data_IF_969398425841
#
_entry.id   IF_969398425841
#
_cell.length_a   1.000
_cell.length_b   1.000
_cell.length_c   1.000
_cell.angle_alpha   90.00
_cell.angle_beta   90.00
_cell.angle_gamma   90.00
#
_symmetry.space_group_name_H-M   'P 1'
#
loop_
_entity.id
_entity.type
_entity.pdbx_description
1 polymer ?
#
# COMPACT_ATOMS: atom_id res chain seq x y z
N UNK A 1 4.88 40.29 -53.11
CA UNK A 1 4.24 38.62 -53.36
C UNK A 1 4.03 37.91 -52.25
N UNK A 2 2.52 37.83 -51.73
CA UNK A 2 2.05 37.33 -50.34
C UNK A 2 1.39 36.06 -50.73
N UNK A 3 2.39 34.74 -50.54
CA UNK A 3 1.86 33.50 -50.45
C UNK A 3 0.54 33.14 -49.78
N UNK A 4 -0.62 32.40 -50.12
CA UNK A 4 -1.86 32.15 -49.15
C UNK A 4 -1.28 30.67 -48.89
N UNK A 5 -2.23 30.39 -47.40
CA UNK A 5 -1.27 28.86 -47.13
C UNK A 5 -2.43 28.23 -47.76
N UNK A 6 -2.07 26.94 -47.74
CA UNK A 6 -2.62 25.54 -48.33
C UNK A 6 -3.48 24.82 -47.21
N UNK A 7 -4.18 24.43 -47.49
CA UNK A 7 -4.98 23.56 -46.56
C UNK A 7 -4.40 22.45 -46.39
N UNK A 8 -4.50 21.18 -45.37
CA UNK A 8 -3.61 20.26 -45.01
C UNK A 8 -4.72 18.85 -45.61
N UNK A 9 -4.67 17.55 -46.43
CA UNK A 9 -4.78 16.99 -46.52
C UNK A 9 -6.21 16.05 -45.76
N UNK A 10 -7.25 16.01 -45.71
CA UNK A 10 -8.29 14.80 -45.25
C UNK A 10 -7.93 13.24 -44.86
N UNK A 11 -7.89 13.11 -43.31
CA UNK A 11 -7.28 11.51 -43.27
C UNK A 11 -8.72 10.54 -43.59
N UNK A 12 -8.06 9.32 -44.42
CA UNK A 12 -9.11 8.30 -44.56
C UNK A 12 -9.60 7.71 -43.54
N UNK A 13 -10.95 7.78 -43.52
CA UNK A 13 -11.67 6.65 -43.19
C UNK A 13 -11.47 5.53 -42.54
N UNK A 14 -11.65 5.48 -41.05
CA UNK A 14 -11.58 3.56 -40.43
C UNK A 14 -12.92 2.91 -40.95
N UNK A 15 -12.53 1.68 -41.84
CA UNK A 15 -13.83 0.90 -41.76
C UNK A 15 -14.48 0.23 -40.18
N UNK A 16 -15.68 0.63 -40.34
CA UNK A 16 -16.08 0.17 -39.29
C UNK A 16 -16.46 -1.47 -39.17
N UNK A 17 -15.66 -1.68 -37.64
CA UNK A 17 -15.51 -2.93 -36.90
C UNK A 17 -17.13 -3.30 -36.45
N UNK A 18 -17.66 -4.68 -36.98
CA UNK A 18 -18.94 -5.50 -36.71
C UNK A 18 -18.86 -5.66 -35.26
N UNK A 19 -19.87 -6.04 -34.50
CA UNK A 19 -20.15 -6.31 -32.86
C UNK A 19 -19.21 -7.67 -32.96
N UNK A 20 -18.91 -8.54 -31.53
CA UNK A 20 -18.52 -9.57 -31.52
C UNK A 20 -19.60 -10.54 -31.37
N UNK A 21 -19.71 -11.59 -32.00
CA UNK A 21 -20.58 -12.73 -32.12
C UNK A 21 -20.56 -13.71 -30.66
N UNK A 22 -21.68 -13.53 -30.25
CA UNK A 22 -21.82 -14.65 -29.22
C UNK A 22 -20.95 -15.93 -29.63
N UNK A 23 -19.65 -16.65 -28.36
CA UNK A 23 -19.55 -17.16 -28.78
C UNK A 23 -20.29 -18.58 -28.17
N UNK A 24 -20.59 -19.33 -28.81
CA UNK A 24 -21.54 -20.75 -28.68
C UNK A 24 -20.97 -21.54 -27.42
N UNK A 25 -21.16 -21.78 -26.21
CA UNK A 25 -20.76 -22.56 -25.52
C UNK A 25 -20.74 -24.33 -26.01
N UNK A 26 -19.06 -24.63 -26.23
CA UNK A 26 -19.03 -26.05 -26.41
C UNK A 26 -19.82 -27.30 -25.36
N UNK A 27 -20.30 -28.66 -25.64
CA UNK A 27 -21.18 -29.01 -24.92
C UNK A 27 -20.16 -29.90 -23.76
N UNK A 28 -20.78 -29.95 -22.81
CA UNK A 28 -19.95 -31.12 -22.10
C UNK A 28 -20.34 -32.65 -22.33
N UNK A 29 -18.95 -32.80 -22.38
CA UNK A 29 -19.04 -34.51 -22.34
C UNK A 29 -18.98 -35.12 -21.33
N UNK A 30 -20.08 -36.18 -20.97
CA UNK A 30 -20.04 -36.87 -19.84
C UNK A 30 -19.22 -38.50 -20.44
N UNK A 31 -17.95 -38.75 -19.37
CA UNK A 31 -17.55 -39.76 -19.50
C UNK A 31 -18.26 -40.99 -18.59
N UNK A 32 -18.75 -42.20 -19.40
CA UNK A 32 -18.99 -43.55 -18.15
C UNK A 32 -17.46 -44.53 -18.86
N UNK A 33 -17.28 -45.21 -17.56
CA UNK A 33 -16.89 -46.39 -17.76
C UNK A 33 -16.90 -47.47 -17.70
N UNK A 34 -16.71 -48.29 -18.68
CA UNK A 34 -17.39 -49.93 -19.22
C UNK A 34 -16.75 -50.97 -17.86
N UNK A 35 -17.72 -52.16 -17.43
CA UNK A 35 -17.34 -53.08 -16.85
C UNK A 35 -15.78 -53.88 -17.01
N UNK A 36 -15.24 -53.39 -18.30
CA UNK A 36 -14.20 -54.02 -18.86
C UNK A 36 -12.63 -52.47 -18.56
N UNK A 37 -13.26 -51.25 -18.46
CA UNK A 37 -12.11 -50.19 -18.20
C UNK A 37 -11.79 -49.57 -19.22
N UNK A 38 -12.72 -49.68 -20.37
CA UNK A 38 -12.58 -48.98 -21.26
C UNK A 38 -13.59 -46.62 -21.25
N UNK A 39 -13.44 -45.83 -21.48
CA UNK A 39 -13.79 -44.71 -21.47
C UNK A 39 -14.92 -44.92 -22.92
N UNK A 40 -16.33 -44.96 -22.66
CA UNK A 40 -16.60 -44.50 -24.41
C UNK A 40 -17.68 -43.24 -23.85
N UNK A 41 -17.56 -42.55 -25.27
CA UNK A 41 -18.43 -41.55 -25.24
C UNK A 41 -19.92 -41.22 -25.67
N UNK A 42 -20.73 -41.50 -25.08
CA UNK A 42 -21.75 -41.51 -25.33
C UNK A 42 -22.87 -40.27 -25.89
N UNK A 43 -23.43 -40.00 -26.81
CA UNK A 43 -24.58 -38.94 -27.60
C UNK A 43 -25.12 -38.62 -26.14
N UNK A 44 -25.58 -37.86 -26.33
CA UNK A 44 -26.37 -37.13 -25.79
C UNK A 44 -27.53 -36.56 -26.25
N UNK A 45 -29.11 -36.98 -26.04
CA UNK A 45 -29.95 -36.73 -26.91
C UNK A 45 -30.84 -35.78 -26.34
N UNK A 46 -31.35 -35.08 -27.12
CA UNK A 46 -32.04 -33.50 -26.77
C UNK A 46 -32.95 -33.56 -26.18
N UNK A 47 -32.93 -32.17 -25.29
CA UNK A 47 -34.15 -31.98 -24.30
C UNK A 47 -35.66 -31.44 -24.47
N UNK A 48 -36.41 -32.01 -24.50
CA UNK A 48 -37.91 -31.65 -24.47
C UNK A 48 -38.04 -30.22 -24.04
N UNK A 49 -38.84 -29.93 -25.50
CA UNK A 49 -39.42 -28.12 -25.91
C UNK A 49 -40.11 -28.15 -24.60
N UNK A 50 -40.18 -27.30 -23.50
CA UNK A 50 -41.19 -26.72 -23.32
C UNK A 50 -41.88 -25.52 -23.59
N UNK A 51 -42.96 -25.20 -23.76
CA UNK A 51 -43.79 -23.86 -24.28
C UNK A 51 -44.82 -24.03 -23.43
N UNK A 52 -44.61 -22.60 -22.54
CA UNK A 52 -45.92 -21.95 -22.31
C UNK A 52 -45.51 -20.43 -21.50
N UNK A 53 -46.05 -19.57 -22.00
CA UNK A 53 -46.34 -18.00 -21.37
C UNK A 53 -47.02 -18.48 -20.12
N UNK A 54 -46.86 -17.78 -19.04
CA UNK A 54 -47.94 -17.04 -17.86
C UNK A 54 -47.64 -15.55 -17.59
N UNK A 55 -48.51 -14.80 -17.53
CA UNK A 55 -49.08 -13.92 -16.96
C UNK A 55 -48.03 -13.20 -16.68
N UNK A 56 -47.89 -11.83 -16.96
CA UNK A 56 -46.94 -10.64 -16.03
C UNK A 56 -48.09 -9.81 -15.23
N UNK A 57 -48.05 -10.17 -13.56
CA UNK A 57 -48.75 -9.70 -12.57
C UNK A 57 -47.96 -8.34 -12.31
N UNK A 58 -48.01 -7.13 -12.30
CA UNK A 58 -47.80 -5.71 -11.81
C UNK A 58 -48.10 -6.01 -10.15
N UNK A 59 -46.90 -6.07 -9.55
CA UNK A 59 -46.84 -5.70 -8.27
C UNK A 59 -46.31 -4.33 -7.97
N UNK A 60 -47.72 -3.26 -7.41
CA UNK A 60 -47.18 -2.24 -7.33
C UNK A 60 -46.94 -2.30 -5.62
N UNK A 61 -45.56 -1.28 -5.94
CA UNK A 61 -45.12 -0.62 -4.59
C UNK A 61 -45.97 0.03 -3.69
N UNK A 62 -46.06 -0.27 -1.95
CA UNK A 62 -46.41 0.06 -1.42
C UNK A 62 -46.03 1.74 -0.66
N UNK A 63 -46.97 2.92 -1.20
CA UNK A 63 -46.64 4.43 -0.59
C UNK A 63 -46.37 4.17 0.60
N UNK A 64 -45.52 4.76 0.80
CA UNK A 64 -44.99 5.39 2.23
C UNK A 64 -45.37 6.50 2.30
N UNK A 65 -45.93 7.33 3.73
CA UNK A 65 -46.67 7.85 3.81
C UNK A 65 -45.56 8.76 4.77
N UNK A 66 -45.24 10.34 4.80
CA UNK A 66 -44.55 10.61 6.04
C UNK A 66 -44.72 11.01 7.27
N UNK A 67 -44.37 10.29 8.13
CA UNK A 67 -44.85 10.74 9.30
C UNK A 67 -44.54 11.78 9.93
N UNK A 68 -45.66 12.66 10.68
CA UNK A 68 -45.56 14.13 11.16
C UNK A 68 -44.39 13.94 11.82
N UNK A 69 -43.45 14.59 12.28
CA UNK A 69 -42.61 15.22 13.51
C UNK A 69 -43.18 15.37 14.75
N UNK A 70 -43.18 15.01 15.73
CA UNK A 70 -44.01 15.71 16.84
C UNK A 70 -42.69 16.86 17.72
N UNK A 71 -43.70 17.87 17.74
CA UNK A 71 -42.75 19.38 18.11
C UNK A 71 -41.85 18.58 19.95
N UNK A 72 -41.00 18.80 19.77
CA UNK A 72 -40.14 18.99 21.13
C UNK A 72 -40.11 20.63 21.58
N UNK A 73 -40.08 21.13 22.53
CA UNK A 73 -40.45 22.14 23.07
C UNK A 73 -39.07 22.86 23.46
N UNK A 74 -39.34 24.02 23.40
CA UNK A 74 -37.90 24.94 23.30
C UNK A 74 -37.08 24.85 24.84
N UNK A 75 -35.71 24.36 24.83
CA UNK A 75 -34.83 24.89 25.90
C UNK A 75 -34.40 25.68 25.69
N UNK A 76 -34.31 27.09 26.45
CA UNK A 76 -33.55 28.14 26.63
C UNK A 76 -31.84 27.60 26.14
N UNK A 77 -31.27 28.51 25.80
CA UNK A 77 -29.59 28.43 25.75
C UNK A 77 -28.81 28.84 26.89
N UNK A 78 -28.14 27.77 27.06
CA UNK A 78 -26.87 27.85 28.40
C UNK A 78 -25.94 28.44 28.00
N UNK A 79 -25.32 29.44 28.55
CA UNK A 79 -24.17 30.37 28.12
C UNK A 79 -22.85 29.53 27.50
N UNK A 80 -21.80 29.64 26.97
CA UNK A 80 -21.26 28.54 26.42
C UNK A 80 -19.88 28.19 27.81
N UNK A 81 -19.86 26.95 28.33
CA UNK A 81 -18.78 26.91 28.99
C UNK A 81 -17.86 27.01 28.38
N UNK A 82 -16.54 27.66 28.59
CA UNK A 82 -15.56 27.41 28.03
C UNK A 82 -14.44 26.66 28.25
N UNK A 83 -14.26 25.35 27.22
CA UNK A 83 -13.73 23.82 27.28
C UNK A 83 -12.12 24.23 26.85
N UNK A 84 -11.47 24.31 28.11
CA UNK A 84 -9.91 24.15 28.77
C UNK A 84 -9.48 24.01 27.45
N UNK A 85 -8.41 24.71 26.90
CA UNK A 85 -7.62 24.78 25.76
C UNK A 85 -6.22 23.66 25.72
N UNK A 86 -7.06 22.58 24.98
CA UNK A 86 -6.16 21.42 24.54
C UNK A 86 -4.71 21.80 24.27
N UNK A 87 -3.20 21.91 25.57
CA UNK A 87 -2.41 22.04 25.34
C UNK A 87 -2.23 20.83 23.51
N UNK A 88 -1.49 21.70 22.48
CA UNK A 88 -1.36 21.38 21.42
C UNK A 88 -0.18 19.58 21.55
N UNK A 89 0.31 19.86 22.67
CA UNK A 89 1.16 18.59 22.48
C UNK A 89 0.96 17.35 23.07
N UNK A 90 -0.42 17.25 23.15
CA UNK A 90 -1.14 15.66 23.15
C UNK A 90 -1.28 14.53 22.36
N UNK A 91 -1.08 15.15 20.75
CA UNK A 91 -1.21 14.40 19.74
C UNK A 91 -0.29 13.31 19.36
N UNK A 92 0.67 13.60 20.28
CA UNK A 92 1.97 12.02 20.13
C UNK A 92 1.65 10.73 20.34
N UNK A 93 0.59 10.11 21.42
CA UNK A 93 0.05 8.92 21.45
C UNK A 93 -1.18 8.42 20.64
N UNK A 94 -2.09 9.12 19.82
CA UNK A 94 -2.47 8.42 18.54
C UNK A 94 -1.23 7.86 17.12
N UNK A 95 -1.38 6.55 17.77
CA UNK A 95 -0.56 5.81 16.13
C UNK A 95 -1.56 5.87 15.32
N UNK A 96 -0.69 5.72 14.26
CA UNK A 96 -1.86 5.70 12.99
C UNK A 96 -3.26 4.91 12.94
N UNK A 97 -4.08 5.45 13.27
CA UNK A 97 -5.66 5.49 12.60
C UNK A 97 -6.19 4.72 11.24
N UNK A 98 -5.00 3.72 10.92
CA UNK A 98 -5.55 3.13 9.77
C UNK A 98 -7.21 2.94 9.75
N UNK A 99 -7.64 3.85 8.92
CA UNK A 99 -9.03 3.93 8.55
C UNK A 99 -9.64 2.68 7.84
N UNK A 100 -9.69 1.61 8.34
CA UNK A 100 -10.16 -0.04 8.05
C UNK A 100 -12.05 0.22 7.95
N UNK A 101 -12.25 1.40 7.12
CA UNK A 101 -13.74 0.92 7.29
C UNK A 101 -14.30 -0.62 6.30
N UNK A 102 -12.99 -1.18 6.02
CA UNK A 102 -13.03 -2.98 5.47
C UNK A 102 -12.64 -3.59 6.95
N UNK A 103 -13.51 -4.60 6.84
CA UNK A 103 -13.82 -5.57 7.50
C UNK A 103 -12.42 -6.81 8.19
N UNK A 104 -11.66 -6.95 8.45
CA UNK A 104 -11.01 -7.85 9.04
C UNK A 104 -10.93 -8.09 10.55
N UNK A 105 -11.64 -8.94 10.93
CA UNK A 105 -11.69 -9.32 12.93
C UNK A 105 -10.07 -9.53 13.00
N UNK A 106 -9.39 -10.13 12.29
CA UNK A 106 -7.93 -10.29 12.79
C UNK A 106 -7.22 -9.45 12.85
N UNK A 107 -7.62 -8.36 12.41
CA UNK A 107 -6.12 -7.29 12.49
C UNK A 107 -6.36 -6.42 13.89
N UNK A 108 -8.06 -6.35 14.28
CA UNK A 108 -8.29 -6.39 15.64
C UNK A 108 -7.53 -6.77 16.76
N UNK A 109 -7.31 -8.14 16.44
CA UNK A 109 -6.55 -9.22 17.47
C UNK A 109 -4.92 -8.59 18.01
N UNK A 110 -4.55 -8.60 16.58
CA UNK A 110 -2.87 -8.17 16.73
C UNK A 110 -2.87 -6.55 17.35
N UNK A 111 -3.87 -5.74 16.76
CA UNK A 111 -3.71 -4.56 17.39
C UNK A 111 -3.89 -4.60 19.05
N UNK A 112 -5.22 -5.38 19.52
CA UNK A 112 -4.93 -5.29 20.80
C UNK A 112 -4.04 -6.24 21.84
N UNK A 113 -3.61 -7.47 21.02
CA UNK A 113 -2.65 -8.06 21.46
C UNK A 113 -1.27 -7.32 21.64
N UNK A 114 -0.77 -6.51 21.14
CA UNK A 114 0.01 -5.01 21.02
C UNK A 114 -0.19 -4.42 22.15
N UNK A 115 -1.56 -3.75 21.73
CA UNK A 115 -1.66 -2.71 23.25
C UNK A 115 -1.77 -3.43 24.26
N UNK A 116 -2.44 -4.90 24.87
CA UNK A 116 -2.42 -5.30 25.63
C UNK A 116 -0.73 -6.01 26.34
N UNK A 117 0.15 -6.33 25.37
CA UNK A 117 1.26 -6.32 25.56
C UNK A 117 2.12 -4.94 26.06
N UNK A 118 2.12 -3.82 25.57
CA UNK A 118 2.32 -2.54 26.30
C UNK A 118 1.82 -2.33 27.13
N UNK A 119 0.40 -2.21 27.46
CA UNK A 119 0.13 -1.93 28.99
C UNK A 119 0.60 -3.29 29.84
N UNK A 120 0.71 -4.22 29.81
CA UNK A 120 1.65 -5.04 30.77
C UNK A 120 2.97 -4.73 30.89
N UNK A 121 3.41 -4.36 30.03
CA UNK A 121 4.82 -4.04 29.77
C UNK A 121 5.10 -2.47 30.86
N UNK A 122 4.19 -1.72 30.84
CA UNK A 122 4.13 -0.43 31.38
C UNK A 122 3.40 -0.61 33.46
N UNK A 123 2.72 -1.68 33.67
CA UNK A 123 2.31 -2.66 34.90
C UNK A 123 3.38 -2.90 35.50
N UNK A 124 4.58 -3.79 34.56
CA UNK A 124 5.55 -4.35 35.10
C UNK A 124 6.99 -3.36 36.17
N UNK A 125 7.04 -2.02 35.99
CA UNK A 125 7.75 -1.32 36.13
C UNK A 125 9.01 -1.72 36.01
N UNK A 126 9.41 -2.54 34.81
CA UNK A 126 10.26 -2.77 34.60
C UNK A 126 11.69 -1.97 34.22
N UNK A 127 12.47 -1.71 34.69
CA UNK A 127 14.04 -1.33 34.56
C UNK A 127 14.22 -1.36 32.73
N UNK A 128 14.61 -0.23 32.32
CA UNK A 128 15.49 0.12 30.82
C UNK A 128 15.87 -1.55 30.04
N UNK A 129 16.96 -1.56 31.11
CA UNK A 129 17.49 -2.81 30.88
C UNK A 129 16.66 -4.02 30.64
N UNK A 130 15.83 -4.57 31.39
CA UNK A 130 14.91 -5.51 31.44
C UNK A 130 14.00 -5.68 29.98
N UNK A 131 13.56 -4.43 30.03
CA UNK A 131 12.73 -4.16 28.09
C UNK A 131 14.11 -4.25 27.16
N UNK A 132 14.79 -3.84 27.41
CA UNK A 132 15.91 -4.51 26.19
C UNK A 132 16.22 -6.14 25.90
N UNK A 133 15.90 -6.57 27.10
CA UNK A 133 16.93 -8.13 26.84
C UNK A 133 14.99 -8.70 26.70
N UNK A 134 14.33 -8.22 27.18
CA UNK A 134 12.62 -8.87 26.06
C UNK A 134 13.05 -8.33 24.67
N UNK A 135 12.80 -9.21 23.89
CA UNK A 135 13.01 -9.14 22.42
C UNK A 135 11.79 -8.50 22.15
N UNK A 136 11.25 -7.32 22.75
CA UNK A 136 10.74 -6.59 21.73
C UNK A 136 10.81 -6.26 20.67
N UNK A 137 9.63 -6.28 19.61
CA UNK A 137 10.43 -5.63 18.44
C UNK A 137 10.12 -4.30 18.20
N UNK A 138 11.10 -3.23 18.98
CA UNK A 138 11.38 -1.96 19.33
C UNK A 138 11.37 -1.60 17.90
N UNK A 139 11.47 -2.06 16.46
CA UNK A 139 11.23 -1.63 15.69
C UNK A 139 9.93 -1.49 15.45
N UNK A 140 8.76 -1.96 15.69
CA UNK A 140 7.30 -1.39 15.26
C UNK A 140 7.09 0.47 16.52
N UNK A 141 8.16 0.52 17.08
CA UNK A 141 7.83 1.76 17.96
C UNK A 141 7.86 2.83 17.43
N UNK A 142 8.48 2.81 16.13
CA UNK A 142 8.55 4.17 15.31
C UNK A 142 9.38 5.13 15.92
N UNK A 143 10.24 4.30 17.11
CA UNK A 143 11.35 5.42 18.03
C UNK A 143 12.37 4.45 18.22
N UNK A 144 13.44 5.22 18.91
CA UNK A 144 14.50 4.66 19.66
C UNK A 144 14.54 5.24 20.74
N UNK A 145 15.13 3.81 21.45
CA UNK A 145 15.10 3.26 22.92
C UNK A 145 16.89 3.93 22.84
N UNK A 146 16.70 5.01 24.13
CA UNK A 146 17.95 5.75 24.88
C UNK A 146 18.72 4.76 25.91
N UNK A 147 19.72 3.92 25.36
CA UNK A 147 20.27 3.12 26.33
C UNK A 147 20.77 3.39 27.46
N UNK A 148 21.14 4.84 27.23
CA UNK A 148 21.30 5.58 28.58
C UNK A 148 20.24 6.32 29.42
N UNK A 149 19.58 6.15 28.73
CA UNK A 149 18.12 6.93 29.54
C UNK A 149 17.16 6.07 29.86
N UNK A 150 16.93 5.00 28.89
CA UNK A 150 15.79 3.94 28.53
C UNK A 150 14.73 4.84 28.29
N UNK A 151 14.68 5.78 27.49
CA UNK A 151 13.42 6.76 26.68
C UNK A 151 13.29 6.26 25.67
N UNK A 152 12.36 6.35 25.22
CA UNK A 152 12.50 6.27 23.35
C UNK A 152 11.89 7.76 23.08
N UNK A 153 12.36 7.83 22.09
CA UNK A 153 12.66 8.63 21.25
C UNK A 153 12.03 8.58 20.19
N UNK A 154 11.35 9.80 19.48
CA UNK A 154 10.96 10.14 18.37
C UNK A 154 12.28 10.92 17.73
N UNK A 155 11.65 11.01 16.12
CA UNK A 155 12.44 11.98 15.51
C UNK A 155 12.85 13.66 16.23
N UNK A 156 12.21 14.32 16.84
CA UNK A 156 11.48 15.64 17.23
C UNK A 156 12.75 15.71 18.22
N UNK A 157 12.67 14.34 19.27
CA UNK A 157 13.37 14.50 20.28
C UNK A 157 14.97 14.38 20.06
N UNK A 158 15.11 12.97 19.25
CA UNK A 158 16.67 13.03 18.51
C UNK A 158 17.26 14.11 18.02
N UNK A 159 16.61 15.00 17.37
CA UNK A 159 16.90 16.22 16.70
C UNK A 159 17.41 17.29 17.82
N UNK A 160 16.93 16.88 19.09
CA UNK A 160 17.70 18.06 20.11
C UNK A 160 18.65 17.36 20.90
N UNK A 161 18.74 15.47 20.90
CA UNK A 161 19.80 15.10 21.47
C UNK A 161 21.19 15.67 20.92
N UNK A 162 22.57 16.03 21.29
CA UNK A 162 23.14 16.00 20.58
C UNK A 162 24.05 14.84 20.27
N UNK A 163 24.30 13.77 20.74
CA UNK A 163 23.92 12.34 20.41
C UNK A 163 24.09 11.78 19.08
N UNK A 164 22.44 12.05 18.75
CA UNK A 164 21.80 11.51 17.68
C UNK A 164 21.30 12.66 16.39
N UNK A 165 21.57 13.78 16.90
CA UNK A 165 21.12 14.91 16.10
C UNK A 165 21.21 14.57 14.73
N UNK A 166 22.95 14.40 14.37
CA UNK A 166 23.66 14.37 13.47
C UNK A 166 23.21 13.36 12.47
N UNK A 167 23.14 12.44 13.24
CA UNK A 167 22.93 10.87 12.78
C UNK A 167 21.69 10.87 11.93
N UNK A 168 20.42 10.99 12.98
CA UNK A 168 19.33 10.96 12.14
C UNK A 168 19.20 12.19 11.41
N UNK A 169 19.63 13.11 11.30
CA UNK A 169 19.68 14.12 10.47
C UNK A 169 20.32 13.78 8.59
N UNK A 170 21.45 13.74 8.97
CA UNK A 170 21.82 12.63 8.08
C UNK A 170 21.26 11.57 6.94
N UNK A 171 20.36 10.81 7.85
CA UNK A 171 19.51 9.84 7.83
C UNK A 171 18.43 10.21 6.87
N UNK A 172 17.75 11.45 7.39
CA UNK A 172 16.67 12.28 6.81
C UNK A 172 16.75 12.94 5.79
N UNK A 173 17.86 13.75 5.59
CA UNK A 173 18.37 14.00 4.21
C UNK A 173 18.45 13.30 2.93
N UNK A 174 19.42 12.10 3.49
CA UNK A 174 19.42 11.09 2.19
C UNK A 174 17.55 10.37 2.45
N UNK A 175 16.98 10.31 3.40
CA UNK A 175 15.22 9.75 3.02
C UNK A 175 14.83 10.59 2.06
N UNK A 176 14.50 11.80 2.14
CA UNK A 176 14.57 13.55 1.62
C UNK A 176 14.61 13.39 0.27
N UNK A 177 15.98 13.01 0.15
CA UNK A 177 16.95 13.00 -1.10
C UNK A 177 15.98 11.96 -2.26
N UNK A 178 16.16 10.75 -1.34
CA UNK A 178 15.94 9.54 -2.45
C UNK A 178 14.17 9.59 -2.40
N UNK A 179 13.30 10.06 -1.78
CA UNK A 179 11.76 10.76 -2.30
C UNK A 179 11.73 12.00 -3.44
N UNK A 180 12.52 12.83 -3.31
CA UNK A 180 12.68 13.61 -4.15
C UNK A 180 13.68 13.76 -5.38
N UNK A 181 14.18 14.22 -5.92
CA UNK A 181 15.37 13.99 -7.45
C UNK A 181 16.98 13.69 -7.16
N UNK A 182 16.87 13.86 -5.93
CA UNK A 182 18.11 12.94 -5.41
C UNK A 182 19.08 13.80 -4.27
N UNK A 183 20.23 13.30 -3.94
CA UNK A 183 21.62 14.53 -3.61
C UNK A 183 22.71 14.31 -4.83
N UNK A 184 23.05 15.22 -5.22
CA UNK A 184 24.73 14.54 -6.62
C UNK A 184 25.65 14.05 -5.50
N UNK A 185 25.55 13.15 -5.76
CA UNK A 185 26.83 12.31 -5.48
C UNK A 185 26.39 11.53 -4.71
N UNK A 186 25.57 11.74 -4.07
CA UNK A 186 25.08 10.98 -2.58
C UNK A 186 24.33 10.03 -2.94
N UNK A 187 22.70 10.10 -3.46
CA UNK A 187 21.47 9.59 -3.48
C UNK A 187 21.19 9.84 -4.62
N UNK A 188 20.25 8.77 -5.74
CA UNK A 188 19.58 8.97 -6.76
C UNK A 188 18.72 9.11 -5.74
N UNK A 189 17.38 10.16 -6.56
CA UNK A 189 16.19 10.13 -6.40
C UNK A 189 14.93 9.46 -6.95
N UNK A 190 14.16 9.30 -6.38
CA UNK A 190 13.08 8.54 -7.09
C UNK A 190 11.77 9.42 -7.92
N UNK A 191 11.71 10.39 -7.92
CA UNK A 191 10.61 11.43 -8.29
C UNK A 191 9.43 10.97 -7.86
N UNK A 192 9.53 11.12 -6.70
CA UNK A 192 8.00 10.75 -5.59
C UNK A 192 7.33 11.63 -5.16
N UNK A 193 8.24 12.58 -5.01
CA UNK A 193 8.01 13.73 -4.16
C UNK A 193 8.37 14.95 -4.91
N UNK A 194 7.55 16.11 -4.98
CA UNK A 194 7.97 17.66 -5.48
C UNK A 194 7.29 18.40 -4.39
N UNK A 195 8.56 19.43 -4.47
CA UNK A 195 8.36 20.45 -3.67
C UNK A 195 7.87 22.08 -4.87
N UNK A 196 6.70 22.04 -4.41
CA UNK A 196 5.96 23.12 -4.78
C UNK A 196 5.51 24.46 -4.16
N UNK A 197 4.97 25.52 -5.20
CA UNK A 197 4.52 26.83 -4.08
C UNK A 197 2.91 26.12 -3.40
N UNK A 198 2.31 26.84 -2.51
CA UNK A 198 1.19 26.58 -2.06
C UNK A 198 0.13 27.08 -3.21
N UNK A 199 0.45 27.95 -3.87
CA UNK A 199 -0.26 28.03 -5.07
C UNK A 199 -0.44 27.42 -6.41
N UNK A 200 0.07 26.74 -6.23
CA UNK A 200 0.33 25.19 -7.26
C UNK A 200 -0.32 24.16 -6.95
N UNK A 201 -0.78 24.14 -5.55
CA UNK A 201 -1.90 23.10 -4.93
C UNK A 201 -3.72 23.45 -5.52
N UNK A 202 -4.28 22.54 -6.43
CA UNK A 202 -5.54 22.72 -6.74
C UNK A 202 -6.58 23.30 -5.99
N UNK A 203 -7.38 24.12 -5.75
CA UNK A 203 -8.25 24.52 -4.49
C UNK A 203 -9.17 23.46 -4.01
N UNK A 204 -9.73 22.54 -5.34
CA UNK A 204 -10.61 21.56 -4.82
C UNK A 204 -9.52 20.32 -3.80
N UNK A 205 -8.31 20.65 -3.83
CA UNK A 205 -7.53 19.64 -3.08
C UNK A 205 -7.23 20.44 -2.00
N UNK A 206 -7.28 21.67 -1.66
CA UNK A 206 -6.67 22.05 -0.10
C UNK A 206 -6.97 21.32 1.11
N UNK A 207 -8.60 20.60 0.83
CA UNK A 207 -8.88 20.27 2.13
C UNK A 207 -8.22 18.58 2.56
N UNK A 208 -7.87 18.34 1.46
CA UNK A 208 -6.57 16.49 1.33
C UNK A 208 -5.56 16.93 1.24
N UNK A 209 -4.95 18.16 1.89
CA UNK A 209 -3.29 18.65 2.28
C UNK A 209 -3.09 17.94 4.00
N UNK A 210 -2.61 17.06 3.70
CA UNK A 210 -2.09 16.04 4.67
C UNK A 210 -0.76 16.64 5.36
N UNK A 211 -0.19 16.07 6.08
CA UNK A 211 1.19 15.91 6.89
C UNK A 211 1.67 14.90 6.30
N UNK A 212 3.19 15.26 6.71
CA UNK A 212 4.42 14.03 6.73
C UNK A 212 4.94 13.51 7.96
N UNK A 213 4.82 12.08 8.17
CA UNK A 213 5.74 12.08 9.69
C UNK A 213 6.94 11.58 9.58
N UNK A 214 7.47 11.51 10.18
CA UNK A 214 9.15 10.90 10.53
C UNK A 214 8.97 9.80 11.15
N UNK A 215 9.23 8.81 10.67
CA UNK A 215 9.48 7.27 11.51
C UNK A 215 10.77 7.05 11.53
N UNK A 216 11.35 6.95 12.68
CA UNK A 216 12.80 6.79 12.63
C UNK A 216 13.41 4.99 13.44
N UNK A 217 14.08 4.60 13.54
CA UNK A 217 14.60 3.15 13.28
C UNK A 217 16.00 3.35 13.76
N UNK A 218 16.04 2.22 14.55
CA UNK A 218 18.02 1.71 14.88
C UNK A 218 17.77 0.17 14.52
N UNK A 219 18.65 -0.25 13.77
CA UNK A 219 18.87 -1.57 13.32
C UNK A 219 20.69 -1.82 13.23
N UNK A 220 21.28 -2.14 14.25
CA UNK A 220 22.66 -2.42 14.44
C UNK A 220 23.07 -3.47 13.38
N UNK A 221 22.45 -4.70 12.89
CA UNK A 221 22.74 -5.47 12.10
C UNK A 221 23.29 -5.04 10.53
N UNK A 222 22.83 -3.62 10.19
CA UNK A 222 22.77 -2.75 8.86
C UNK A 222 24.02 -2.39 9.04
N UNK A 223 24.40 -2.23 7.68
CA UNK A 223 25.49 -0.89 7.56
C UNK A 223 25.12 0.58 7.37
N UNK A 224 23.68 0.39 7.55
CA UNK A 224 23.23 2.12 7.95
C UNK A 224 22.28 1.76 9.00
N UNK A 225 22.61 1.69 10.12
CA UNK A 225 22.03 1.76 11.54
C UNK A 225 20.85 2.17 12.01
N UNK A 226 21.17 3.50 11.62
CA UNK A 226 20.22 5.09 11.79
C UNK A 226 19.20 4.86 10.42
N UNK A 227 18.31 4.70 10.77
CA UNK A 227 17.15 4.52 9.83
C UNK A 227 15.77 5.49 9.90
N UNK A 228 15.95 6.48 9.09
CA UNK A 228 14.53 7.56 9.04
C UNK A 228 13.51 7.27 7.71
N UNK A 229 12.29 7.10 7.71
CA UNK A 229 11.38 7.09 7.10
C UNK A 229 10.48 8.32 6.53
N UNK A 230 9.99 8.83 5.61
CA UNK A 230 9.30 9.81 5.88
C UNK A 230 7.79 9.19 5.57
N UNK A 231 6.60 8.98 6.16
CA UNK A 231 5.12 8.58 5.89
C UNK A 231 4.51 9.80 5.72
N UNK A 232 3.15 9.16 4.92
CA UNK A 232 2.13 10.41 4.98
C UNK A 232 1.15 10.18 5.67
N UNK A 233 0.83 11.32 5.83
CA UNK A 233 -0.64 11.04 7.18
C UNK A 233 -1.77 10.48 6.42
N UNK A 234 -2.00 8.95 5.95
CA UNK A 234 -3.23 8.53 5.41
C UNK A 234 -4.30 8.99 5.87
N UNK A 235 -4.29 9.65 7.22
CA UNK A 235 -5.77 9.52 7.54
C UNK A 235 -6.59 10.44 7.26
N UNK A 236 -5.71 11.63 6.98
CA UNK A 236 -6.49 13.16 6.05
C UNK A 236 -6.80 12.81 4.77
N UNK A 237 -6.28 11.99 4.10
CA UNK A 237 -6.05 11.33 2.72
C UNK A 237 -7.68 10.78 2.19
N UNK A 238 -8.73 11.89 1.54
CA UNK A 238 -9.74 11.66 0.86
C UNK A 238 -9.75 10.62 -0.44
N UNK A 239 -9.39 9.65 -0.40
CA UNK A 239 -9.38 8.69 -1.62
C UNK A 239 -10.57 8.40 -2.46
N UNK A 240 -10.90 8.79 -3.29
CA UNK A 240 -12.51 7.61 -3.36
C UNK A 240 -12.36 6.30 -4.13
N UNK A 241 -11.15 5.43 -3.80
CA UNK A 241 -10.86 4.07 -4.85
C UNK A 241 -11.15 3.57 -3.82
N UNK A 242 -10.79 2.11 -3.66
CA UNK A 242 -10.63 0.76 -2.96
C UNK A 242 -9.09 1.11 -2.43
N UNK A 243 -8.72 1.27 -1.34
CA UNK A 243 -7.52 0.84 -0.57
C UNK A 243 -7.24 -0.34 -0.47
N UNK A 244 -7.59 -1.65 -0.58
CA UNK A 244 -7.77 -3.40 0.26
C UNK A 244 -6.67 -3.58 -0.72
N UNK A 245 -5.71 -3.96 -0.07
CA UNK A 245 -4.78 -4.87 -0.79
C UNK A 245 -4.61 -6.12 -0.27
N UNK A 246 -4.88 -7.36 -0.87
CA UNK A 246 -4.81 -8.42 -0.93
C UNK A 246 -3.53 -9.13 -0.77
N UNK A 247 -3.42 -9.25 0.67
CA UNK A 247 -1.96 -10.18 0.85
C UNK A 247 -2.35 -11.18 1.23
N UNK A 248 -1.03 -12.32 1.43
CA UNK A 248 -0.97 -13.78 1.83
C UNK A 248 -1.17 -13.84 3.39
N UNK A 249 -1.97 -14.98 3.39
CA UNK A 249 -1.97 -15.14 5.14
C UNK A 249 -0.81 -15.87 5.95
N UNK A 250 -0.62 -16.10 6.73
CA UNK A 250 0.27 -16.83 7.60
C UNK A 250 0.34 -18.48 7.21
N UNK A 251 -1.03 -19.10 7.30
CA UNK A 251 -1.62 -20.30 6.94
C UNK A 251 -0.59 -21.11 5.73
N UNK A 252 -1.20 -20.00 4.54
CA UNK A 252 -0.68 -20.42 3.31
C UNK A 252 0.88 -20.36 3.28
N UNK A 253 1.42 -19.43 3.80
CA UNK A 253 2.57 -19.36 4.13
C UNK A 253 3.52 -20.38 4.64
N UNK A 254 3.00 -20.65 5.57
CA UNK A 254 3.42 -22.22 6.11
C UNK A 254 3.08 -23.57 5.35
N UNK A 255 2.05 -23.56 4.83
CA UNK A 255 1.66 -24.16 3.56
C UNK A 255 2.45 -24.12 2.47
N UNK A 256 2.75 -22.83 2.33
CA UNK A 256 3.89 -23.84 0.89
C UNK A 256 5.35 -24.20 1.59
N UNK A 257 6.20 -22.97 2.53
CA UNK A 257 6.94 -23.70 2.76
C UNK A 257 6.83 -25.43 3.82
N UNK A 258 6.11 -25.93 4.30
CA UNK A 258 5.55 -27.19 4.27
C UNK A 258 5.60 -28.14 2.96
N UNK A 259 5.48 -27.37 1.84
CA UNK A 259 5.41 -27.97 0.61
C UNK A 259 6.43 -28.40 0.22
N UNK A 260 7.46 -27.46 0.16
CA UNK A 260 9.07 -27.69 -0.54
C UNK A 260 9.15 -29.19 0.53
N UNK A 261 9.63 -28.86 1.65
CA UNK A 261 10.37 -30.01 2.46
C UNK A 261 9.32 -31.16 1.72
N UNK A 262 8.49 -30.95 1.66
CA UNK A 262 7.77 -32.79 0.65
C UNK A 262 7.43 -32.91 -0.54
N UNK A 263 7.84 -31.99 -1.66
CA UNK A 263 8.15 -31.71 -2.86
C UNK A 263 9.71 -32.50 -2.86
N UNK A 264 9.89 -33.33 -4.00
CA UNK A 264 11.13 -33.60 -4.68
C UNK A 264 12.15 -32.68 -5.24
N UNK A 265 12.88 -32.38 -4.77
CA UNK A 265 14.37 -31.60 -5.37
C UNK A 265 13.42 -29.85 -5.55
N UNK A 266 12.79 -30.09 -4.43
CA UNK A 266 12.46 -28.40 -4.18
C UNK A 266 13.15 -27.79 -3.11
N UNK A 267 12.97 -26.59 -4.05
CA UNK A 267 13.94 -25.32 -3.26
C UNK A 267 13.21 -23.88 -3.05
N UNK A 268 13.71 -23.40 -1.90
CA UNK A 268 12.90 -21.93 -1.32
C UNK A 268 14.23 -20.72 -1.73
N UNK A 269 13.28 -19.77 -1.66
CA UNK A 269 14.22 -18.50 -1.78
C UNK A 269 13.55 -17.51 -1.33
N UNK A 270 13.84 -16.50 -0.59
CA UNK A 270 13.34 -14.96 -0.78
C UNK A 270 13.45 -14.00 -1.82
N UNK A 271 13.05 -13.29 -2.06
CA UNK A 271 13.02 -11.95 -2.86
C UNK A 271 12.22 -10.79 -2.06
N UNK A 272 12.78 -9.74 -2.34
CA UNK A 272 12.51 -8.22 -1.60
C UNK A 272 12.85 -7.18 -2.83
N UNK A 273 11.06 -6.62 -3.14
CA UNK A 273 11.13 -5.56 -3.66
C UNK A 273 11.59 -4.13 -3.33
N UNK A 274 12.91 -3.40 -3.73
CA UNK A 274 13.49 -2.19 -3.47
C UNK A 274 12.11 -1.42 -3.71
N UNK A 275 12.17 -0.53 -3.10
CA UNK A 275 11.27 0.49 -3.01
C UNK A 275 10.12 0.55 -3.62
N UNK A 276 9.24 -0.50 -3.21
CA UNK A 276 7.95 -1.03 -4.02
C UNK A 276 7.12 -0.18 -4.46
N UNK A 277 6.64 0.61 -3.47
CA UNK A 277 5.50 2.11 -3.27
C UNK A 277 6.45 2.83 -4.35
N UNK A 278 7.43 3.27 -4.32
CA UNK A 278 8.27 4.85 -4.91
C UNK A 278 8.37 4.22 -6.54
N UNK A 279 8.49 2.98 -7.06
CA UNK A 279 8.42 2.98 -8.47
C UNK A 279 6.65 2.64 -9.27
N UNK A 280 5.59 2.87 -8.14
CA UNK A 280 4.18 2.92 -8.61
C UNK A 280 3.73 4.21 -9.14
N UNK A 281 3.65 4.90 -10.30
CA UNK A 281 3.31 6.15 -10.96
C UNK A 281 1.59 6.30 -10.07
N UNK A 282 1.04 7.21 -9.74
CA UNK A 282 -0.47 7.83 -9.70
C UNK A 282 -1.08 8.53 -10.40
N UNK A 283 -2.01 8.22 -10.74
CA UNK A 283 -2.46 8.91 -11.86
C UNK A 283 -3.53 9.94 -10.66
N UNK A 284 -3.44 10.13 -10.04
CA UNK A 284 -4.03 11.25 -8.75
C UNK A 284 -3.14 11.35 -7.85
N UNK A 285 -2.68 12.66 -7.77
CA UNK A 285 -1.22 13.12 -7.02
C UNK A 285 -2.49 13.59 -5.75
N UNK A 286 -1.22 13.51 -4.81
CA UNK A 286 -1.84 13.85 -3.36
C UNK A 286 -1.16 14.92 -3.07
N UNK A 287 -0.92 15.46 -1.66
CA UNK A 287 -0.89 16.67 -1.29
C UNK A 287 -0.41 16.52 0.14
N UNK A 288 0.98 16.70 0.87
CA UNK A 288 1.36 16.93 2.07
C UNK A 288 2.08 18.62 1.92
N UNK A 289 2.29 18.84 3.25
CA UNK A 289 2.70 19.85 4.39
C UNK A 289 3.69 19.17 5.08
N UNK A 290 5.25 19.69 5.07
CA UNK A 290 5.86 19.42 6.10
C UNK A 290 6.24 21.07 6.61
N UNK A 291 6.88 20.96 7.90
CA UNK A 291 7.57 22.02 8.84
C UNK A 291 8.63 22.05 8.10
N UNK A 292 9.60 23.61 7.77
CA UNK A 292 10.33 23.80 7.51
C UNK A 292 11.41 23.81 8.41
N UNK A 293 11.42 24.07 9.45
CA UNK A 293 12.20 23.80 10.74
C UNK A 293 12.47 22.67 10.92
N UNK A 294 12.02 20.84 10.77
CA UNK A 294 11.96 20.19 10.98
C UNK A 294 12.75 19.32 9.49
N UNK A 295 13.16 20.16 8.89
CA UNK A 295 14.19 19.90 7.51
C UNK A 295 15.22 19.71 8.12
N UNK A 296 16.14 19.03 7.31
CA UNK A 296 17.50 19.52 7.53
C UNK A 296 18.52 20.47 6.20
N UNK A 297 19.16 20.99 7.64
CA UNK A 297 19.29 22.32 6.79
C UNK A 297 19.88 22.25 5.30
N UNK A 298 20.73 21.48 5.08
CA UNK A 298 21.63 21.18 3.92
C UNK A 298 20.78 20.87 3.10
N UNK A 299 19.48 20.06 3.18
CA UNK A 299 18.55 19.92 2.50
C UNK A 299 17.79 20.75 1.85
N UNK A 300 17.28 21.75 3.03
CA UNK A 300 16.48 23.08 3.08
C UNK A 300 17.19 24.07 1.92
N UNK A 301 18.98 24.00 1.59
CA UNK A 301 19.49 25.38 0.93
C UNK A 301 19.69 24.31 -0.47
N UNK A 302 19.92 22.90 -0.54
CA UNK A 302 20.09 22.28 -1.89
C UNK A 302 18.81 22.73 -2.44
N UNK A 303 17.50 22.60 -1.88
CA UNK A 303 16.26 22.49 -2.85
C UNK A 303 15.64 24.11 -2.91
N UNK A 304 16.15 24.93 -2.03
CA UNK A 304 15.39 26.41 -2.47
C UNK A 304 14.46 26.01 -1.41
N UNK A 305 14.16 25.32 -0.22
CA UNK A 305 13.11 25.53 0.14
C UNK A 305 12.73 26.90 1.12
N UNK A 306 13.25 27.46 1.59
CA UNK A 306 13.19 28.88 2.25
C UNK A 306 12.45 29.79 1.45
N UNK A 307 12.92 30.00 -0.20
CA UNK A 307 11.67 30.75 -1.22
C UNK A 307 10.57 30.14 -1.01
N UNK A 308 10.33 28.67 -0.79
CA UNK A 308 8.58 28.14 -1.24
C UNK A 308 8.19 27.86 0.06
N UNK A 309 8.59 28.34 1.49
CA UNK A 309 8.28 28.45 2.46
C UNK A 309 6.66 29.86 3.04
N UNK A 310 6.02 29.05 3.26
CA UNK A 310 4.55 30.03 3.42
C UNK A 310 4.57 30.93 5.29
N UNK A 311 3.65 31.71 5.23
CA UNK A 311 4.15 32.57 6.47
C UNK A 311 3.65 31.69 7.77
N UNK A 312 3.00 30.92 7.90
CA UNK A 312 2.82 29.89 8.73
C UNK A 312 4.32 28.47 8.61
N UNK A 313 4.92 28.72 8.32
CA UNK A 313 6.50 28.39 8.08
C UNK A 313 6.60 27.02 7.50
N UNK A 314 5.56 26.43 6.98
CA UNK A 314 5.21 25.12 5.83
C UNK A 314 6.14 25.14 4.45
N UNK A 315 6.45 24.28 3.82
CA UNK A 315 6.46 23.84 2.54
C UNK A 315 5.93 23.14 2.17
N UNK A 316 4.94 23.25 0.76
CA UNK A 316 4.02 21.94 0.34
C UNK A 316 4.87 20.99 -0.89
N UNK A 317 3.88 19.76 -0.79
CA UNK A 317 4.39 18.67 -1.28
C UNK A 317 3.53 17.72 -2.37
N UNK A 318 4.19 17.57 -3.60
CA UNK A 318 3.51 16.82 -4.36
C UNK A 318 3.53 15.54 -4.77
N UNK A 319 2.66 14.45 -4.32
CA UNK A 319 3.13 13.18 -4.48
C UNK A 319 2.83 12.34 -5.64
N UNK A 320 3.23 11.82 -6.41
CA UNK A 320 3.52 11.71 -7.72
C UNK A 320 3.20 10.20 -7.96
N UNK A 321 3.90 9.67 -7.09
CA UNK A 321 3.92 8.17 -6.71
C UNK A 321 3.59 7.52 -5.47
N UNK A 322 3.38 6.16 -5.70
CA UNK A 322 2.83 6.03 -4.46
C UNK A 322 4.18 6.16 -3.43
N UNK A 323 3.58 6.07 -1.41
CA UNK A 323 4.41 6.60 -0.96
C UNK A 323 3.70 5.71 0.46
N UNK A 324 4.97 5.32 1.31
CA UNK A 324 4.62 5.09 2.31
C UNK A 324 3.45 5.53 3.32
N UNK A 325 1.90 5.21 4.27
CA UNK A 325 1.21 5.86 4.63
C UNK A 325 0.29 6.55 3.64
N UNK A 326 0.36 6.35 2.25
CA UNK A 326 -0.85 6.74 1.45
C UNK A 326 -1.72 5.53 1.65
N UNK A 327 -3.10 5.50 1.48
CA UNK A 327 -4.04 4.52 1.56
C UNK A 327 -4.09 3.69 0.03
N UNK A 328 -4.07 4.28 -0.69
CA UNK A 328 -4.02 3.54 -1.65
C UNK A 328 -3.05 3.09 -2.42
N UNK A 329 -1.21 3.58 -1.87
CA UNK A 329 -0.19 2.88 -2.52
C UNK A 329 -0.12 1.13 -2.75
N UNK A 330 -0.65 0.81 -1.64
CA UNK A 330 -0.43 -1.03 -1.78
C UNK A 330 -1.50 -1.35 -2.75
N UNK A 331 -2.48 -0.97 -2.89
CA UNK A 331 -3.35 -1.51 -4.02
C UNK A 331 -2.98 -0.94 -5.40
N UNK A 332 -2.30 -0.36 -5.99
CA UNK A 332 -1.98 0.20 -7.14
C UNK A 332 -0.27 0.10 -7.33
N UNK A 333 0.17 -0.26 -6.30
CA UNK A 333 1.89 -0.93 -6.70
C UNK A 333 1.30 -2.91 -6.76
N UNK A 334 0.60 -3.11 -6.35
CA UNK A 334 -0.04 -4.42 -6.65
C UNK A 334 -0.86 -4.56 -7.37
N UNK A 335 -1.75 -3.79 -8.20
CA UNK A 335 -2.20 -3.99 -9.35
C UNK A 335 -1.09 -3.70 -10.62
N UNK A 336 0.10 -2.93 -10.21
CA UNK A 336 0.80 -3.16 -11.29
C UNK A 336 2.05 -3.95 -11.39
N UNK A 337 2.16 -4.64 -10.15
CA UNK A 337 3.25 -6.03 -10.07
C UNK A 337 2.38 -6.66 -10.75
N UNK A 338 1.01 -7.10 -10.35
CA UNK A 338 0.12 -8.16 -11.08
C UNK A 338 -0.03 -8.37 -12.94
N UNK A 339 -0.12 -6.71 -13.17
CA UNK A 339 -0.17 -6.85 -14.45
C UNK A 339 1.18 -7.22 -15.12
N UNK A 340 2.23 -7.06 -14.82
CA UNK A 340 3.38 -7.22 -15.26
C UNK A 340 3.69 -8.68 -14.87
N UNK A 341 3.37 -9.72 -14.16
CA UNK A 341 3.49 -11.01 -13.74
C UNK A 341 2.89 -11.81 -14.74
N UNK A 342 1.47 -11.22 -15.10
CA UNK A 342 0.12 -11.98 -15.97
C UNK A 342 0.84 -12.07 -17.48
N UNK A 343 1.77 -10.98 -17.74
CA UNK A 343 2.50 -11.36 -19.15
C UNK A 343 3.11 -11.70 -19.11
N UNK A 344 3.76 -12.34 -17.94
CA UNK A 344 5.15 -13.59 -18.11
C UNK A 344 4.99 -14.76 -17.59
N UNK A 345 3.41 -15.47 -17.21
CA UNK A 345 2.60 -16.45 -17.48
C UNK A 345 2.37 -16.46 -15.82
N UNK A 346 2.09 -15.64 -14.94
CA UNK A 346 2.31 -15.86 -13.48
C UNK A 346 0.83 -15.27 -13.13
N UNK A 347 0.12 -16.85 -12.55
CA UNK A 347 -1.24 -16.27 -11.84
C UNK A 347 -1.04 -16.12 -10.05
N UNK A 348 -2.22 -15.56 -10.02
CA UNK A 348 -2.54 -14.91 -8.81
C UNK A 348 -3.96 -15.96 -9.00
N UNK A 349 -4.27 -16.63 -7.30
CA UNK A 349 -5.01 -17.55 -7.15
C UNK A 349 -6.11 -16.37 -6.72
N UNK A 350 -7.19 -17.09 -7.39
CA UNK A 350 -8.47 -16.27 -7.45
C UNK A 350 -9.13 -16.58 -5.63
N UNK A 351 -8.94 -18.29 -5.18
CA UNK A 351 -9.13 -18.86 -4.18
C UNK A 351 -8.40 -18.29 -2.77
N UNK A 352 -6.93 -17.74 -2.88
CA UNK A 352 -6.20 -17.96 -2.06
C UNK A 352 -5.22 -16.51 -2.49
N UNK A 353 -5.97 -15.35 -2.09
CA UNK A 353 -5.18 -13.88 -2.26
C UNK A 353 -3.77 -14.09 -1.90
N UNK A 354 -2.83 -13.45 -2.41
CA UNK A 354 -1.54 -13.64 -2.37
C UNK A 354 -0.96 -14.84 -2.37
N UNK A 355 -1.30 -15.66 -3.05
CA UNK A 355 -0.49 -17.36 -3.64
C UNK A 355 -0.59 -16.73 -5.26
N UNK A 356 0.89 -17.13 -5.36
CA UNK A 356 1.11 -17.13 -7.35
C UNK A 356 1.59 -18.51 -7.81
N UNK A 357 0.83 -18.55 -9.17
CA UNK A 357 1.70 -20.16 -9.75
C UNK A 357 2.08 -19.74 -11.32
N UNK A 358 2.96 -20.56 -11.57
CA UNK A 358 3.03 -20.24 -13.25
C UNK A 358 1.93 -21.14 -14.15
N UNK A 359 1.74 -20.76 -15.37
CA UNK A 359 0.85 -21.44 -16.29
C UNK A 359 1.44 -23.42 -16.44
N UNK A 360 2.74 -22.97 -16.44
CA UNK A 360 3.60 -24.48 -16.79
C UNK A 360 4.47 -24.83 -16.41
N UNK A 361 5.28 -23.73 -15.37
CA UNK A 361 6.95 -23.80 -15.10
C UNK A 361 6.56 -24.21 -13.26
N UNK A 362 7.13 -25.29 -12.70
CA UNK A 362 7.28 -26.28 -11.50
C UNK A 362 7.33 -24.93 -9.98
N UNK A 363 7.09 -23.82 -10.29
CA UNK A 363 7.48 -22.38 -9.62
C UNK A 363 6.00 -22.01 -8.82
N UNK A 364 5.96 -21.70 -7.37
CA UNK A 364 5.06 -20.87 -6.69
C UNK A 364 5.51 -20.11 -5.66
N UNK A 365 4.72 -19.00 -5.48
CA UNK A 365 5.20 -17.85 -4.36
C UNK A 365 3.82 -17.42 -3.67
N UNK A 366 4.36 -17.23 -2.27
CA UNK A 366 3.50 -16.09 -1.48
C UNK A 366 3.95 -14.88 -1.42
N UNK A 367 3.08 -13.76 -1.54
CA UNK A 367 3.40 -12.29 -1.75
C UNK A 367 2.89 -11.79 -0.70
N UNK A 368 3.52 -11.27 0.36
CA UNK A 368 3.25 -9.95 1.27
C UNK A 368 3.92 -8.61 1.07
N UNK A 369 2.87 -7.81 0.31
CA UNK A 369 3.34 -6.52 -0.23
C UNK A 369 4.33 -6.88 -0.93
N UNK A 370 5.86 -6.38 -0.80
CA UNK A 370 7.02 -6.32 -1.27
C UNK A 370 7.87 -7.91 -1.31
N UNK A 371 7.37 -8.72 0.00
CA UNK A 371 8.17 -10.04 0.02
C UNK A 371 8.03 -10.93 -0.27
N UNK A 372 8.74 -11.88 -1.37
CA UNK A 372 8.24 -13.06 -1.57
C UNK A 372 8.90 -14.14 -0.99
N UNK A 373 8.16 -15.41 -0.67
CA UNK A 373 8.72 -16.86 -0.06
C UNK A 373 7.94 -17.57 -1.60
N UNK A 374 9.27 -18.11 -2.00
CA UNK A 374 9.48 -19.11 -3.73
C UNK A 374 9.90 -20.29 -3.33
N UNK A 375 8.72 -21.01 -3.74
CA UNK A 375 9.07 -22.64 -3.66
C UNK A 375 9.26 -22.87 -5.30
N UNK A 376 10.21 -23.47 -5.48
CA UNK A 376 10.68 -23.91 -7.42
C UNK A 376 11.21 -25.46 -7.05
N UNK A 377 11.48 -26.04 -8.52
CA UNK A 377 12.39 -27.13 -9.08
C UNK A 377 12.86 -26.71 -10.20
N UNK A 378 14.14 -27.03 -9.85
CA UNK A 378 14.65 -26.17 -10.94
C UNK A 378 14.64 -24.90 -11.16
N UNK A 379 16.47 -24.48 -11.11
CA UNK A 379 17.01 -23.59 -11.25
C UNK A 379 16.25 -22.54 -12.39
N UNK A 380 16.21 -23.16 -13.04
CA UNK A 380 15.44 -22.11 -14.65
C UNK A 380 14.47 -20.80 -14.14
N UNK A 381 13.82 -21.97 -13.19
CA UNK A 381 12.27 -21.20 -12.98
C UNK A 381 12.43 -20.32 -11.97
N UNK A 382 13.38 -20.33 -11.57
CA UNK A 382 13.31 -19.42 -10.40
C UNK A 382 14.48 -17.93 -10.74
N UNK A 383 15.02 -18.58 -11.87
CA UNK A 383 16.19 -17.41 -12.10
C UNK A 383 14.92 -16.57 -13.53
N UNK A 384 13.96 -17.52 -13.96
CA UNK A 384 13.22 -16.88 -15.06
C UNK A 384 12.23 -15.55 -14.45
N UNK A 385 11.79 -15.64 -12.89
CA UNK A 385 11.28 -15.07 -12.10
C UNK A 385 12.22 -13.80 -11.15
N UNK A 386 13.28 -13.90 -10.82
CA UNK A 386 14.38 -13.22 -10.74
C UNK A 386 13.86 -11.95 -12.18
N UNK A 387 14.58 -12.79 -13.46
CA UNK A 387 14.84 -11.54 -14.89
C UNK A 387 13.25 -11.14 -14.72
N UNK A 388 11.73 -11.59 -14.83
CA UNK A 388 10.70 -10.80 -15.09
C UNK A 388 10.70 -9.75 -14.24
N UNK A 389 11.28 -9.54 -12.77
CA UNK A 389 11.64 -8.77 -11.60
C UNK A 389 12.14 -7.73 -12.23
N UNK A 390 13.15 -8.04 -12.13
CA UNK A 390 14.36 -7.48 -12.52
C UNK A 390 14.53 -6.31 -13.89
N UNK A 391 13.41 -6.69 -14.89
CA UNK A 391 12.93 -6.02 -15.91
C UNK A 391 12.34 -4.53 -15.37
N UNK A 392 11.44 -4.52 -14.21
CA UNK A 392 10.98 -3.19 -13.39
C UNK A 392 11.65 -2.87 -12.04
N UNK A 393 12.53 -3.53 -11.12
CA UNK A 393 12.59 -3.67 -9.91
C UNK A 393 13.50 -3.70 -9.70
N UNK A 394 14.61 -3.06 -8.75
CA UNK A 394 15.78 -3.61 -7.86
C UNK A 394 15.20 -4.58 -7.04
N UNK A 395 15.79 -5.87 -7.17
CA UNK A 395 15.48 -6.54 -5.76
C UNK A 395 17.23 -7.14 -5.70
N UNK A 396 16.35 -7.95 -4.05
CA UNK A 396 17.83 -8.61 -3.02
C UNK A 396 16.87 -10.03 -3.35
N UNK A 397 17.81 -10.97 -3.33
CA UNK A 397 17.35 -11.77 -2.95
C UNK A 397 17.89 -13.00 -2.09
N UNK A 398 17.79 -13.72 -1.13
CA UNK A 398 18.49 -15.11 -0.17
C UNK A 398 17.66 -16.40 -0.49
N UNK A 399 18.81 -17.62 -1.00
CA UNK A 399 18.33 -18.94 -1.26
C UNK A 399 18.42 -19.36 0.48
#
# INVERSE_FOLDING_TARGET
IIATPTKPPSRPSNPLIPPPGRLLREPRLTTRVSSDGRIVAAPIAPAPRVATAAPRVEMQAPRVEPRRSARIAAHSPQPPVALPQEDEDNEALTGPAYNTRSRTSNFRSVTQETMLACAEVSQLNLSPKSLASRKFPLEMLNAVLDEDTGELMEYRTLMKNPKYSKLYGQSYAKELGRLAQGIPGKVTGTNTIFFINKSEVPTDRWRDITYGRVVVNYRPEKDDPYRTRLTVGGDRVNYPGDCGTPTVDLLTVKLLLNSVVSTLNAKFMTIDIKDFYLNTPMSRFEYMRLKLSDLPADFVKQYNLAAKVTADGYVYVEIRRGMYGLPQSGLLAQKLLEKRLNKEGYRQSELTPGFWTHDWRPISFTLCVDDFGVKYVGQEHADHLMTVLKKNYAISNDD
#
